data_IF_136582111959
#
_entry.id   IF_136582111959
#
_cell.length_a   1.000
_cell.length_b   1.000
_cell.length_c   1.000
_cell.angle_alpha   90.00
_cell.angle_beta   90.00
_cell.angle_gamma   90.00
#
_symmetry.space_group_name_H-M   'P 1'
#
loop_
_entity.id
_entity.type
_entity.pdbx_description
1 polymer ?
#
# COMPACT_ATOMS: atom_id res chain seq x y z
N UNK A 1 31.96 -8.18 1.29
CA UNK A 1 30.66 -8.97 0.45
C UNK A 1 30.26 -7.84 1.22
N UNK A 2 29.58 -6.73 -0.09
CA UNK A 2 28.83 -6.08 -0.01
C UNK A 2 27.42 -6.30 -0.41
N UNK A 3 26.56 -6.78 0.72
CA UNK A 3 25.70 -7.40 0.47
C UNK A 3 24.84 -6.48 -0.24
N UNK A 4 24.19 -6.02 -1.48
CA UNK A 4 23.24 -5.20 -1.28
C UNK A 4 22.25 -4.71 -1.00
N UNK A 5 21.77 -3.98 -0.23
CA UNK A 5 20.69 -3.53 0.38
C UNK A 5 19.69 -3.29 -0.44
N UNK A 6 19.00 -4.13 -0.96
CA UNK A 6 17.56 -3.72 -2.15
C UNK A 6 16.43 -2.89 -0.90
N UNK A 7 16.87 -1.29 -1.50
CA UNK A 7 15.69 -0.43 -0.50
C UNK A 7 14.95 -0.17 -1.51
N UNK A 8 13.00 0.08 -1.30
CA UNK A 8 12.48 0.23 -2.30
C UNK A 8 12.27 1.94 -2.11
N UNK A 9 12.29 2.68 -2.73
CA UNK A 9 12.40 3.90 -3.29
C UNK A 9 11.45 4.77 -2.62
N UNK A 10 10.43 4.04 -3.67
CA UNK A 10 8.78 3.95 -3.77
C UNK A 10 7.99 3.22 -3.63
N UNK A 11 6.97 2.76 -3.10
CA UNK A 11 6.10 2.38 -2.31
C UNK A 11 4.77 2.47 -3.20
N UNK A 12 3.88 2.03 -3.78
CA UNK A 12 2.35 2.39 -3.75
C UNK A 12 1.61 1.36 -2.99
N UNK A 13 0.99 1.86 -2.14
CA UNK A 13 0.24 0.67 -1.17
C UNK A 13 -1.62 0.65 -1.29
N UNK A 14 -2.21 0.20 -1.81
CA UNK A 14 -3.50 -0.01 -1.79
C UNK A 14 -4.44 -0.72 -0.40
N UNK A 15 -4.53 0.93 0.26
CA UNK A 15 -5.23 0.74 1.50
C UNK A 15 -6.23 -0.25 1.59
N UNK A 16 -7.43 0.32 0.73
CA UNK A 16 -8.89 -0.47 0.89
C UNK A 16 -9.23 -0.96 -0.99
N UNK A 17 -9.80 -1.63 -0.78
CA UNK A 17 -10.57 -2.17 -2.27
C UNK A 17 -12.03 -2.00 -1.92
N UNK A 18 -11.95 -0.74 -0.73
CA UNK A 18 -14.04 -0.57 -0.88
C UNK A 18 -14.44 0.70 -1.74
N UNK A 19 -15.14 0.39 -2.88
CA UNK A 19 -15.25 1.67 -3.38
C UNK A 19 -16.43 1.91 -3.64
N UNK A 20 -17.44 2.97 -3.98
CA UNK A 20 -18.40 3.53 -4.23
C UNK A 20 -18.85 3.38 -5.73
N UNK A 21 -17.84 3.73 -6.71
CA UNK A 21 -17.64 3.90 -7.69
C UNK A 21 -17.72 2.25 -8.65
N UNK A 22 -17.90 2.17 -9.55
CA UNK A 22 -17.70 1.03 -10.87
C UNK A 22 -17.48 1.44 -12.30
N UNK A 23 -15.88 2.12 -12.04
CA UNK A 23 -15.82 2.87 -13.33
C UNK A 23 -15.54 1.62 -14.56
N UNK A 24 -15.40 1.63 -15.90
CA UNK A 24 -15.31 0.73 -16.57
C UNK A 24 -13.74 0.68 -16.89
N UNK A 25 -12.80 1.57 -16.39
CA UNK A 25 -11.53 1.22 -16.81
C UNK A 25 -10.49 1.20 -15.40
N UNK A 26 -11.48 0.47 -14.30
CA UNK A 26 -11.02 0.03 -12.78
C UNK A 26 -10.28 -1.54 -12.81
N UNK A 27 -8.72 -0.94 -13.31
CA UNK A 27 -7.48 -2.04 -12.85
C UNK A 27 -7.73 -3.16 -12.24
N UNK A 28 -8.14 -2.61 -10.87
CA UNK A 28 -8.18 -2.78 -8.72
C UNK A 28 -9.93 -3.87 -9.04
N UNK A 29 -10.44 -3.58 -9.89
CA UNK A 29 -11.78 -3.84 -10.31
C UNK A 29 -12.45 -4.01 -8.77
N UNK A 30 -12.08 -2.52 -8.64
CA UNK A 30 -12.63 -1.96 -6.96
C UNK A 30 -14.21 -2.02 -6.51
N UNK A 31 -14.58 -2.01 -4.89
CA UNK A 31 -16.40 -2.49 -5.11
C UNK A 31 -16.09 -3.07 -3.26
N UNK A 32 -15.95 -4.36 -3.43
CA UNK A 32 -16.24 -4.78 -1.99
C UNK A 32 -14.53 -4.72 -1.34
N UNK A 33 -14.60 -4.34 0.15
CA UNK A 33 -13.05 -4.50 0.52
C UNK A 33 -12.52 -5.73 0.63
N UNK A 34 -11.49 -5.84 0.74
CA UNK A 34 -11.04 -7.57 0.82
C UNK A 34 -11.20 -8.29 2.62
N UNK A 35 -11.06 -9.26 2.41
CA UNK A 35 -10.93 -10.15 3.56
C UNK A 35 -10.18 -9.75 4.70
N UNK A 36 -8.93 -9.60 4.18
CA UNK A 36 -7.71 -8.96 5.11
C UNK A 36 -7.18 -7.82 4.73
N UNK A 37 -7.70 -6.51 4.91
CA UNK A 37 -7.34 -5.42 4.72
C UNK A 37 -6.43 -5.31 5.80
N UNK A 38 -5.22 -4.30 5.73
CA UNK A 38 -4.54 -3.80 7.38
C UNK A 38 -5.67 -2.81 7.98
N UNK A 39 -5.88 -3.17 9.68
CA UNK A 39 -6.29 -2.30 10.59
C UNK A 39 -5.43 -0.75 10.06
N UNK A 40 -6.01 0.27 10.64
CA UNK A 40 -5.25 1.18 10.90
C UNK A 40 -4.15 1.50 11.68
N UNK A 41 -3.88 0.77 12.35
CA UNK A 41 -2.83 0.16 13.63
C UNK A 41 -1.80 -0.63 12.57
N UNK A 42 -2.02 -1.76 12.27
CA UNK A 42 -1.26 -2.04 10.91
C UNK A 42 -0.71 -1.23 10.18
N UNK A 43 -1.16 -0.65 9.32
CA UNK A 43 -0.83 0.54 8.40
C UNK A 43 0.15 1.50 9.07
N UNK A 44 -0.11 1.96 10.47
CA UNK A 44 0.42 2.56 10.85
C UNK A 44 1.86 2.13 11.13
N UNK A 45 2.18 0.74 11.64
CA UNK A 45 2.70 0.18 11.67
C UNK A 45 4.29 0.28 10.31
N UNK A 46 3.53 -0.15 9.31
CA UNK A 46 3.60 -0.25 7.75
C UNK A 46 4.49 1.14 7.82
N UNK A 47 3.80 1.73 7.77
CA UNK A 47 4.80 3.11 7.12
C UNK A 47 5.75 3.39 8.31
N UNK A 48 6.01 3.13 9.81
CA UNK A 48 7.31 3.30 10.52
C UNK A 48 8.61 1.98 10.17
N UNK A 49 8.17 0.77 9.48
CA UNK A 49 8.49 -0.28 9.35
C UNK A 49 9.39 0.21 7.40
N UNK A 50 8.33 0.85 6.88
CA UNK A 50 9.08 1.22 5.58
C UNK A 50 10.20 2.55 5.34
N UNK A 51 9.60 3.05 6.98
CA UNK A 51 10.49 4.46 7.09
C UNK A 51 11.94 4.11 7.91
N UNK A 52 12.20 2.85 8.02
CA UNK A 52 13.25 2.37 9.16
C UNK A 52 14.17 1.42 7.98
N UNK A 53 13.78 1.18 6.96
CA UNK A 53 14.33 0.57 5.74
C UNK A 53 15.07 2.01 4.62
N UNK A 54 14.23 3.00 5.34
CA UNK A 54 15.03 3.77 4.40
C UNK A 54 14.16 3.85 3.17
N UNK A 55 12.79 3.98 3.21
CA UNK A 55 12.03 4.33 2.00
C UNK A 55 11.87 5.73 1.81
N UNK A 56 11.86 6.26 0.54
CA UNK A 56 11.55 7.73 0.96
C UNK A 56 9.83 8.08 0.44
N UNK A 57 9.36 7.53 -0.10
CA UNK A 57 8.11 7.60 -1.17
C UNK A 57 6.90 6.50 -0.93
N UNK A 58 5.74 7.15 -0.37
CA UNK A 58 4.84 6.30 0.31
C UNK A 58 3.37 7.07 -1.10
N UNK A 59 2.71 6.37 -1.98
CA UNK A 59 1.68 6.20 -2.08
C UNK A 59 0.57 5.52 -1.83
N UNK A 60 -0.34 6.03 -1.56
CA UNK A 60 -1.61 6.03 -0.42
C UNK A 60 -2.42 5.68 -1.66
N UNK A 61 -2.51 4.67 -2.44
CA UNK A 61 -3.91 4.13 -3.43
C UNK A 61 -5.22 3.17 -2.45
N UNK A 62 -5.97 3.64 -3.12
CA UNK A 62 -7.47 2.83 -2.91
C UNK A 62 -8.48 2.79 -4.18
N UNK A 63 -9.47 2.20 -3.85
CA UNK A 63 -10.74 2.75 -4.22
C UNK A 63 -11.40 1.85 -3.81
#
# INVERSE_FOLDING_TARGET
>A
MFKDRFIPVSVVWETTLKCNMRCIHCGSSAGIKRRRELTTKEGLQLCKDLSRLGTRLISLMGG
#
